data_IF_516739325015
#
_entry.id   IF_516739325015
#
_cell.length_a   1.000
_cell.length_b   1.000
_cell.length_c   1.000
_cell.angle_alpha   90.00
_cell.angle_beta   90.00
_cell.angle_gamma   90.00
#
_symmetry.space_group_name_H-M   'P 1'
#
loop_
_entity.id
_entity.type
_entity.pdbx_description
1 polymer ?
#
# COMPACT_ATOMS: atom_id res chain seq x y z
N UNK A 1 -15.99 -23.36 -27.64
CA UNK A 1 -16.00 -23.73 -26.73
C UNK A 1 -17.04 -24.60 -26.21
N UNK A 2 -18.67 -24.34 -25.88
CA UNK A 2 -19.44 -25.41 -25.33
C UNK A 2 -19.29 -26.97 -25.88
N UNK A 3 -19.02 -27.45 -27.36
CA UNK A 3 -18.34 -28.62 -28.16
C UNK A 3 -17.77 -29.50 -27.17
N UNK A 4 -16.29 -28.17 -26.68
CA UNK A 4 -15.26 -28.83 -26.00
C UNK A 4 -15.26 -29.30 -24.61
N UNK A 5 -16.61 -28.66 -24.02
CA UNK A 5 -16.71 -29.34 -22.46
C UNK A 5 -18.15 -30.82 -22.79
N UNK A 6 -18.36 -30.67 -23.91
CA UNK A 6 -19.10 -32.05 -24.03
C UNK A 6 -18.00 -33.33 -24.96
N UNK A 7 -17.60 -32.71 -25.22
CA UNK A 7 -16.11 -33.67 -25.09
C UNK A 7 -15.18 -34.20 -24.05
N UNK A 8 -15.03 -32.90 -23.26
CA UNK A 8 -14.43 -33.38 -22.18
C UNK A 8 -15.47 -34.42 -21.02
N UNK A 9 -17.36 -34.22 -21.19
CA UNK A 9 -17.68 -35.47 -20.57
C UNK A 9 -17.06 -36.29 -21.15
N UNK A 10 -16.70 -37.52 -21.98
CA UNK A 10 -16.64 -38.44 -23.02
C UNK A 10 -15.48 -38.74 -22.57
N UNK A 11 -14.69 -38.28 -22.00
CA UNK A 11 -13.16 -38.55 -21.59
C UNK A 11 -13.70 -39.11 -20.26
N UNK A 12 -14.90 -38.73 -19.67
CA UNK A 12 -15.32 -39.40 -18.02
C UNK A 12 -15.63 -40.63 -18.68
N UNK A 13 -16.25 -40.99 -19.14
CA UNK A 13 -16.97 -41.84 -20.20
C UNK A 13 -15.61 -43.11 -20.38
N UNK A 14 -14.84 -42.47 -21.27
CA UNK A 14 -13.68 -43.77 -21.61
C UNK A 14 -12.92 -43.68 -20.67
N UNK A 15 -13.16 -45.64 -20.85
CA UNK A 15 -12.58 -46.86 -20.07
C UNK A 15 -10.72 -46.89 -20.21
N UNK A 16 -10.17 -46.53 -21.13
CA UNK A 16 -8.88 -46.39 -21.12
C UNK A 16 -7.89 -45.20 -20.83
N UNK A 17 -6.48 -45.10 -20.38
CA UNK A 17 -6.20 -43.97 -20.12
C UNK A 17 -5.80 -43.35 -21.53
N UNK A 18 -5.36 -44.12 -22.58
CA UNK A 18 -5.09 -44.30 -23.60
C UNK A 18 -6.15 -43.27 -24.43
N UNK A 19 -7.40 -43.50 -24.42
CA UNK A 19 -7.86 -42.62 -24.52
C UNK A 19 -8.43 -41.85 -24.38
N UNK A 20 -8.57 -41.16 -22.82
CA UNK A 20 -8.72 -40.07 -22.61
C UNK A 20 -8.04 -39.26 -22.63
N UNK A 21 -6.24 -40.10 -22.43
CA UNK A 21 -4.87 -38.51 -22.74
C UNK A 21 -5.00 -38.06 -24.57
N UNK A 22 -5.71 -39.07 -25.00
CA UNK A 22 -6.14 -39.02 -26.72
C UNK A 22 -7.67 -37.94 -26.55
N UNK A 23 -8.12 -37.67 -26.10
CA UNK A 23 -9.19 -36.95 -25.46
C UNK A 23 -9.02 -35.30 -24.98
N UNK A 24 -7.98 -35.52 -24.15
CA UNK A 24 -7.18 -34.07 -23.91
C UNK A 24 -6.31 -33.21 -24.36
N UNK A 25 -5.27 -33.86 -25.43
CA UNK A 25 -4.56 -33.47 -26.10
C UNK A 25 -5.21 -33.18 -27.22
N UNK A 26 -6.22 -33.90 -27.41
CA UNK A 26 -6.82 -33.47 -29.18
C UNK A 26 -7.80 -32.27 -28.85
N UNK A 27 -8.68 -31.77 -27.75
CA UNK A 27 -9.25 -31.16 -27.43
C UNK A 27 -8.42 -30.02 -26.71
N UNK A 28 -6.85 -30.01 -26.56
CA UNK A 28 -6.15 -28.95 -26.36
C UNK A 28 -5.82 -28.25 -27.57
N UNK A 29 -5.42 -29.47 -28.54
CA UNK A 29 -4.81 -28.47 -30.47
C UNK A 29 -6.54 -27.91 -30.54
N UNK A 30 -7.39 -28.32 -30.44
CA UNK A 30 -8.77 -27.51 -30.99
C UNK A 30 -8.66 -26.56 -30.29
N UNK A 31 -8.43 -26.16 -29.43
CA UNK A 31 -8.18 -25.04 -28.81
C UNK A 31 -7.44 -23.83 -29.51
N UNK A 32 -6.03 -24.49 -29.81
CA UNK A 32 -4.85 -24.02 -30.20
C UNK A 32 -5.40 -23.28 -31.58
N UNK A 33 -6.23 -24.42 -32.74
CA UNK A 33 -6.18 -24.31 -34.07
C UNK A 33 -7.89 -23.22 -33.80
N UNK A 34 -8.56 -23.58 -33.17
CA UNK A 34 -10.09 -22.37 -32.95
C UNK A 34 -9.53 -21.08 -32.69
N UNK A 35 -8.28 -20.55 -32.24
CA UNK A 35 -7.95 -19.44 -31.72
C UNK A 35 -8.53 -19.76 -30.25
N UNK A 36 -9.45 -20.18 -29.37
CA UNK A 36 -9.42 -19.92 -28.06
C UNK A 36 -8.67 -19.75 -27.16
N UNK A 37 -7.44 -19.96 -27.53
CA UNK A 37 -6.44 -20.31 -26.79
C UNK A 37 -5.96 -18.66 -26.48
N UNK A 38 -6.67 -17.40 -26.97
CA UNK A 38 -6.43 -16.06 -26.66
C UNK A 38 -6.91 -15.64 -25.84
N UNK A 39 -8.24 -15.86 -25.08
CA UNK A 39 -9.01 -15.87 -24.28
C UNK A 39 -8.54 -16.56 -22.49
N UNK A 40 -8.03 -15.54 -21.87
CA UNK A 40 -7.13 -16.22 -20.66
C UNK A 40 -8.00 -16.96 -19.80
N UNK A 41 -9.67 -16.03 -19.51
CA UNK A 41 -10.67 -17.22 -19.17
C UNK A 41 -10.85 -18.61 -19.52
N UNK A 42 -11.63 -18.79 -20.81
CA UNK A 42 -11.46 -20.10 -21.89
C UNK A 42 -10.13 -20.75 -20.82
N UNK A 43 -9.24 -20.45 -20.98
CA UNK A 43 -8.08 -21.02 -20.66
C UNK A 43 -7.96 -21.39 -18.93
N UNK A 44 -8.50 -20.76 -18.61
CA UNK A 44 -8.49 -20.88 -16.69
C UNK A 44 -9.35 -22.11 -17.15
N UNK A 45 -10.84 -21.54 -17.65
CA UNK A 45 -12.37 -23.01 -17.19
C UNK A 45 -11.49 -24.17 -17.76
N UNK A 46 -10.61 -24.15 -18.91
CA UNK A 46 -10.15 -25.60 -18.78
C UNK A 46 -9.20 -26.38 -18.17
N UNK A 47 -7.99 -25.29 -17.68
CA UNK A 47 -7.73 -25.93 -16.50
C UNK A 47 -8.19 -26.05 -15.70
N UNK A 48 -9.30 -25.78 -14.75
CA UNK A 48 -9.83 -26.59 -13.49
C UNK A 48 -10.43 -27.45 -14.21
N UNK A 49 -11.10 -27.92 -15.64
CA UNK A 49 -11.81 -28.57 -15.77
C UNK A 49 -10.91 -30.26 -15.80
N UNK A 50 -9.73 -29.81 -16.14
CA UNK A 50 -8.82 -30.53 -16.35
C UNK A 50 -8.31 -31.51 -15.09
N UNK A 51 -7.77 -30.50 -13.81
CA UNK A 51 -7.13 -30.20 -12.78
C UNK A 51 -8.29 -31.46 -11.88
N UNK A 52 -9.62 -31.34 -12.32
CA UNK A 52 -10.44 -32.21 -11.24
C UNK A 52 -10.42 -33.93 -11.84
N UNK A 53 -9.71 -33.87 -12.35
CA UNK A 53 -9.44 -35.20 -12.90
C UNK A 53 -7.80 -35.93 -12.99
N UNK A 54 -7.89 -36.58 -12.00
CA UNK A 54 -6.32 -37.81 -11.92
C UNK A 54 -5.78 -38.28 -12.72
N UNK A 55 -6.95 -38.28 -13.93
CA UNK A 55 -5.90 -39.20 -15.32
C UNK A 55 -5.15 -38.24 -15.68
N UNK A 56 -5.62 -37.33 -15.57
CA UNK A 56 -4.77 -36.00 -17.04
C UNK A 56 -2.87 -36.32 -16.43
N UNK A 57 -2.55 -36.10 -18.15
CA UNK A 57 -1.38 -36.08 -18.27
C UNK A 57 -0.60 -35.02 -17.33
N UNK A 58 0.23 -34.83 -15.99
CA UNK A 58 1.01 -33.60 -15.59
C UNK A 58 1.36 -32.53 -16.60
N UNK A 59 2.47 -33.19 -17.74
CA UNK A 59 2.81 -32.26 -18.83
C UNK A 59 1.97 -31.53 -19.54
N UNK A 60 0.57 -32.35 -19.28
CA UNK A 60 -0.67 -31.36 -20.57
C UNK A 60 -1.21 -30.68 -19.28
N UNK A 61 -1.58 -30.67 -18.04
CA UNK A 61 -1.81 -29.50 -17.35
C UNK A 61 -0.80 -28.32 -17.13
N UNK A 62 0.56 -28.62 -17.07
CA UNK A 62 1.09 -27.75 -16.80
C UNK A 62 1.91 -27.06 -18.27
N UNK A 63 1.23 -27.52 -19.43
CA UNK A 63 1.36 -26.76 -19.91
C UNK A 63 0.19 -25.73 -20.64
N UNK A 64 -0.96 -26.21 -20.08
CA UNK A 64 -2.36 -25.46 -19.82
C UNK A 64 -1.97 -24.45 -19.42
N UNK A 65 -1.67 -24.63 -18.03
CA UNK A 65 -1.17 -23.65 -17.03
C UNK A 65 -0.14 -22.59 -17.37
N UNK A 66 0.75 -22.69 -18.46
CA UNK A 66 2.18 -21.94 -18.91
C UNK A 66 1.32 -21.16 -19.80
N UNK A 67 0.39 -21.70 -20.80
CA UNK A 67 -0.32 -20.92 -21.76
C UNK A 67 -1.60 -19.95 -20.88
N UNK A 68 -2.22 -20.60 -19.88
CA UNK A 68 -2.77 -19.83 -19.09
C UNK A 68 -2.07 -18.26 -18.92
N UNK A 69 -1.06 -18.69 -18.15
CA UNK A 69 0.07 -17.34 -17.74
C UNK A 69 0.12 -16.24 -18.64
N UNK A 70 0.65 -16.95 -19.13
CA UNK A 70 1.83 -16.16 -20.37
C UNK A 70 0.32 -15.59 -21.14
N UNK A 71 -0.58 -15.77 -21.53
CA UNK A 71 -1.53 -15.13 -22.34
C UNK A 71 -2.57 -13.93 -21.11
N UNK A 72 -2.65 -14.26 -20.06
CA UNK A 72 -3.00 -13.54 -18.92
C UNK A 72 -1.98 -12.74 -19.16
N UNK A 73 -0.85 -12.66 -18.72
CA UNK A 73 0.33 -11.84 -18.22
C UNK A 73 0.11 -10.26 -19.90
N UNK A 74 0.18 -11.19 -21.00
CA UNK A 74 0.11 -10.29 -22.26
C UNK A 74 -1.41 -9.71 -22.25
N UNK A 75 -2.37 -10.16 -21.45
CA UNK A 75 -3.49 -9.01 -21.55
C UNK A 75 -3.64 -7.90 -20.95
N UNK A 76 -3.06 -8.35 -19.44
CA UNK A 76 -2.27 -7.54 -18.65
C UNK A 76 -1.17 -6.04 -19.05
N UNK A 77 -0.40 -6.62 -20.11
CA UNK A 77 0.45 -5.48 -20.52
C UNK A 77 -0.49 -4.32 -21.32
N UNK A 78 -1.58 -4.17 -21.07
CA UNK A 78 -2.04 -2.93 -21.71
C UNK A 78 -2.35 -1.59 -20.84
N UNK A 79 -2.62 -1.62 -19.82
CA UNK A 79 -2.40 -1.02 -18.75
C UNK A 79 -0.95 -0.40 -18.64
N UNK A 80 0.06 -1.24 -18.94
CA UNK A 80 1.44 -0.39 -19.23
C UNK A 80 1.63 0.24 -20.27
N UNK A 81 1.10 0.20 -21.26
CA UNK A 81 1.33 0.93 -22.86
C UNK A 81 0.29 2.17 -22.83
N UNK A 82 0.04 2.60 -22.04
CA UNK A 82 -1.35 3.70 -22.14
C UNK A 82 -0.77 5.16 -20.97
N UNK A 83 -0.46 6.11 -21.33
CA UNK A 83 -0.44 7.09 -20.71
C UNK A 83 -2.10 7.55 -19.85
N UNK A 84 -3.28 7.39 -20.58
CA UNK A 84 -4.27 7.75 -19.81
C UNK A 84 -4.57 6.77 -18.55
N UNK A 85 -4.87 7.79 -17.25
CA UNK A 85 -5.26 7.31 -16.03
C UNK A 85 -7.19 6.94 -16.24
N UNK A 86 -7.53 7.25 -17.42
CA UNK A 86 -8.68 6.93 -17.39
C UNK A 86 -9.27 6.09 -17.98
N UNK A 87 -8.39 5.35 -18.78
CA UNK A 87 -8.20 4.28 -19.64
C UNK A 87 -8.95 2.83 -18.99
N UNK A 88 -9.93 2.31 -19.42
CA UNK A 88 -10.45 1.40 -18.83
C UNK A 88 -9.93 0.40 -19.84
N UNK A 89 -9.96 -0.97 -19.03
CA UNK A 89 -9.78 -2.27 -19.33
C UNK A 89 -10.60 -3.70 -19.31
N UNK A 90 -11.52 -3.34 -19.75
CA UNK A 90 -12.72 -4.57 -19.00
C UNK A 90 -12.58 -5.97 -18.98
N UNK A 91 -11.87 -5.99 -19.90
CA UNK A 91 -11.15 -7.65 -20.22
C UNK A 91 -9.44 -8.13 -18.85
N UNK A 92 -9.30 -7.17 -18.84
CA UNK A 92 -8.51 -7.21 -17.65
C UNK A 92 -8.93 -7.07 -16.24
N UNK A 93 -10.32 -6.40 -16.16
CA UNK A 93 -11.12 -6.21 -15.19
C UNK A 93 -11.99 -7.64 -15.04
N UNK A 94 -12.00 -8.58 -16.18
CA UNK A 94 -12.60 -9.58 -16.01
C UNK A 94 -12.17 -10.57 -15.54
N UNK A 95 -10.76 -10.52 -15.86
CA UNK A 95 -9.51 -11.86 -15.31
C UNK A 95 -9.15 -11.44 -14.13
N UNK A 96 -8.92 -9.88 -13.54
CA UNK A 96 -8.67 -9.91 -12.05
C UNK A 96 -10.15 -10.48 -11.02
N UNK A 97 -11.12 -9.74 -11.38
CA UNK A 97 -11.84 -10.42 -10.84
C UNK A 97 -12.26 -12.04 -11.20
N UNK A 98 -12.00 -12.75 -11.68
CA UNK A 98 -11.88 -14.02 -12.08
C UNK A 98 -10.55 -14.68 -10.87
N UNK A 99 -9.48 -14.03 -10.75
CA UNK A 99 -8.80 -14.13 -10.00
C UNK A 99 -8.94 -14.20 -8.21
N UNK A 100 -9.89 -14.51 -7.98
CA UNK A 100 -9.99 -14.22 -6.28
C UNK A 100 -8.65 -14.84 -5.40
N UNK A 101 -9.22 -14.94 -4.23
CA UNK A 101 -8.53 -14.85 -3.09
C UNK A 101 -7.29 -16.37 -3.00
N UNK A 102 -8.68 -17.33 -3.33
CA UNK A 102 -7.93 -18.49 -3.58
C UNK A 102 -6.73 -18.82 -4.90
N UNK A 103 -6.87 -17.93 -5.93
CA UNK A 103 -5.98 -17.66 -7.28
C UNK A 103 -5.09 -17.03 -6.96
N UNK A 104 -4.79 -16.59 -5.64
CA UNK A 104 -3.47 -15.65 -5.57
C UNK A 104 -2.06 -16.28 -6.56
N UNK A 105 -1.85 -17.82 -6.00
CA UNK A 105 -1.00 -18.06 -7.01
C UNK A 105 -0.83 -17.93 -8.25
N UNK A 106 -1.98 -17.97 -9.03
CA UNK A 106 -1.96 -17.79 -10.41
C UNK A 106 -1.66 -16.16 -10.70
N UNK A 107 -1.93 -15.09 -9.72
CA UNK A 107 -1.46 -13.57 -9.88
C UNK A 107 0.05 -13.87 -9.57
N UNK A 108 0.88 -14.28 -8.88
CA UNK A 108 2.11 -14.42 -8.58
C UNK A 108 2.69 -14.78 -10.17
N UNK A 109 2.21 -15.67 -10.75
CA UNK A 109 3.14 -16.30 -11.73
C UNK A 109 2.96 -15.29 -13.17
N UNK A 110 1.74 -14.88 -13.07
CA UNK A 110 1.41 -13.75 -14.09
C UNK A 110 1.71 -12.45 -13.67
N UNK A 111 1.89 -12.00 -12.76
CA UNK A 111 2.62 -10.89 -12.65
C UNK A 111 4.21 -11.11 -12.79
N UNK A 112 5.04 -12.14 -12.90
CA UNK A 112 6.16 -12.72 -12.85
C UNK A 112 6.20 -12.11 -14.45
N UNK A 113 5.67 -13.13 -14.98
CA UNK A 113 5.68 -13.11 -16.70
C UNK A 113 5.39 -11.57 -17.22
N UNK A 114 4.19 -11.14 -16.66
CA UNK A 114 4.39 -9.39 -16.83
C UNK A 114 5.61 -8.51 -16.82
N UNK A 115 6.07 -8.64 -15.70
CA UNK A 115 6.74 -7.79 -15.08
C UNK A 115 8.15 -7.96 -16.44
N UNK A 116 8.60 -8.93 -16.62
CA UNK A 116 9.58 -9.01 -17.68
C UNK A 116 9.08 -8.97 -18.59
N UNK A 117 8.13 -9.35 -19.16
CA UNK A 117 7.54 -8.18 -20.52
C UNK A 117 7.95 -7.00 -20.96
N UNK A 118 6.87 -5.87 -19.42
CA UNK A 118 6.83 -4.68 -19.74
C UNK A 118 8.48 -3.99 -19.61
N UNK A 119 9.34 -4.82 -18.59
CA UNK A 119 10.34 -4.22 -18.12
C UNK A 119 11.45 -4.15 -19.09
N UNK A 120 11.13 -5.21 -20.22
CA UNK A 120 12.07 -5.57 -20.94
C UNK A 120 11.77 -4.15 -22.46
N UNK A 121 10.67 -3.60 -22.20
CA UNK A 121 10.04 -2.86 -23.39
C UNK A 121 9.89 -1.15 -22.52
N UNK A 122 10.37 -1.36 -21.45
CA UNK A 122 9.47 0.34 -21.38
C UNK A 122 10.67 0.42 -20.13
N UNK A 123 10.65 1.48 -19.28
CA UNK A 123 11.64 2.20 -18.15
C UNK A 123 11.11 1.80 -17.55
N UNK A 124 12.04 1.48 -16.04
CA UNK A 124 11.46 1.01 -14.89
C UNK A 124 10.83 2.10 -14.27
N UNK A 125 11.06 3.92 -14.49
CA UNK A 125 9.80 4.67 -14.17
C UNK A 125 8.35 4.63 -14.62
N UNK A 126 8.40 4.34 -15.81
CA UNK A 126 7.60 4.43 -16.68
C UNK A 126 6.54 3.13 -15.90
N UNK A 127 7.35 1.95 -15.83
CA UNK A 127 6.46 0.61 -15.19
C UNK A 127 5.61 1.24 -14.18
N UNK A 128 6.69 1.08 -13.20
CA UNK A 128 5.97 1.70 -11.44
C UNK A 128 5.06 2.87 -11.84
N UNK A 129 5.15 4.10 -12.90
CA UNK A 129 4.65 4.96 -12.60
C UNK A 129 2.58 4.73 -12.93
N UNK A 130 3.13 3.34 -14.12
CA UNK A 130 1.93 3.21 -14.73
C UNK A 130 1.19 2.02 -13.86
N UNK A 131 1.66 1.01 -13.36
CA UNK A 131 1.15 0.41 -12.60
C UNK A 131 -0.06 0.92 -11.57
N UNK A 132 0.05 1.98 -11.82
CA UNK A 132 -1.13 3.34 -10.98
C UNK A 132 -2.37 3.05 -11.74
N UNK A 133 -2.20 2.52 -13.30
CA UNK A 133 -3.53 2.42 -14.25
C UNK A 133 -4.11 0.69 -13.96
N UNK A 134 -3.05 0.22 -13.29
CA UNK A 134 -3.53 -1.24 -12.66
C UNK A 134 -4.86 -1.33 -11.86
N UNK A 135 -6.14 -1.86 -12.06
CA UNK A 135 -7.10 -2.10 -11.79
C UNK A 135 -7.02 -3.03 -10.84
N UNK A 136 -7.94 -3.46 -9.56
CA UNK A 136 -7.95 -4.58 -8.95
C UNK A 136 -8.67 -4.21 -7.06
N UNK A 137 -8.83 -5.28 -6.57
CA UNK A 137 -8.92 -5.51 -5.60
C UNK A 137 -7.53 -5.33 -4.42
N UNK A 138 -7.89 -4.15 -3.47
CA UNK A 138 -6.50 -3.74 -2.72
C UNK A 138 -5.61 -5.49 -2.15
N UNK A 139 -5.91 -6.58 -2.41
CA UNK A 139 -5.44 -7.56 -2.10
C UNK A 139 -3.98 -7.77 -3.49
N UNK A 140 -4.86 -7.39 -4.48
CA UNK A 140 -4.40 -7.90 -6.07
C UNK A 140 -3.37 -6.15 -6.10
N UNK A 141 -3.63 -5.14 -6.10
CA UNK A 141 -3.04 -4.13 -5.65
C UNK A 141 -1.57 -4.32 -5.18
N UNK A 142 -2.14 -4.70 -3.65
CA UNK A 142 -0.65 -4.64 -2.79
C UNK A 142 0.81 -6.01 -3.57
N UNK A 143 -0.13 -6.99 -3.50
CA UNK A 143 1.08 -8.01 -4.33
C UNK A 143 1.58 -8.05 -5.29
N UNK A 144 0.76 -7.11 -6.58
CA UNK A 144 1.38 -6.50 -8.02
C UNK A 144 2.37 -5.21 -7.39
N UNK A 145 2.18 -4.70 -6.35
CA UNK A 145 3.40 -3.63 -5.84
C UNK A 145 4.68 -4.14 -5.21
N UNK A 146 4.12 -5.26 -4.38
CA UNK A 146 5.05 -6.11 -3.97
C UNK A 146 5.99 -6.70 -4.33
N UNK A 147 5.39 -7.69 -5.19
CA UNK A 147 6.36 -8.12 -6.55
C UNK A 147 7.22 -7.28 -7.43
N UNK A 148 6.34 -6.00 -7.84
CA UNK A 148 6.86 -5.39 -8.81
C UNK A 148 8.39 -4.59 -7.78
N UNK A 149 8.38 -4.25 -6.59
CA UNK A 149 9.10 -3.97 -5.30
C UNK A 149 10.69 -5.28 -5.22
N UNK A 150 10.60 -6.34 -5.92
CA UNK A 150 11.33 -7.48 -5.63
C UNK A 150 12.16 -7.54 -7.06
N UNK A 151 11.92 -6.91 -8.15
CA UNK A 151 12.44 -6.85 -9.42
C UNK A 151 13.70 -6.21 -9.67
N UNK A 152 14.63 -7.06 -9.72
CA UNK A 152 16.20 -6.40 -9.66
C UNK A 152 16.45 -4.84 -10.75
N UNK A 153 16.13 -5.00 -11.64
CA UNK A 153 15.80 -4.19 -13.07
C UNK A 153 15.57 -2.39 -11.95
N UNK A 154 14.81 -2.50 -11.09
CA UNK A 154 14.62 -1.60 -9.54
C UNK A 154 15.25 -1.24 -8.94
N UNK A 155 16.71 -2.09 -8.47
CA UNK A 155 17.52 -1.89 -7.64
C UNK A 155 19.03 -1.50 -8.25
N UNK A 156 18.77 -1.01 -9.78
CA UNK A 156 20.41 -0.51 -10.21
C UNK A 156 20.49 0.96 -10.02
N UNK A 157 21.55 1.52 -9.39
CA UNK A 157 21.88 2.84 -8.96
C UNK A 157 22.28 3.39 -10.33
N UNK A 158 21.37 3.61 -10.87
CA UNK A 158 21.12 4.90 -11.81
C UNK A 158 20.57 6.08 -11.68
N UNK A 159 21.00 7.16 -12.88
CA UNK A 159 20.79 8.56 -11.89
C UNK A 159 19.01 8.93 -12.09
N UNK A 160 18.05 7.89 -12.46
CA UNK A 160 16.97 8.22 -12.06
C UNK A 160 15.87 7.55 -10.49
N UNK A 161 17.21 6.68 -9.77
CA UNK A 161 16.58 6.34 -8.60
C UNK A 161 16.18 7.19 -7.33
N UNK A 162 16.26 7.87 -7.88
CA UNK A 162 15.65 8.88 -6.75
C UNK A 162 13.93 9.11 -6.72
N UNK A 163 13.88 10.12 -8.35
CA UNK A 163 12.10 9.49 -9.27
C UNK A 163 11.90 8.53 -9.19
N UNK A 164 12.64 7.13 -9.13
CA UNK A 164 11.95 5.93 -9.06
C UNK A 164 11.46 5.59 -7.77
N UNK A 165 12.97 5.88 -7.09
CA UNK A 165 12.05 5.71 -5.12
C UNK A 165 10.72 6.53 -5.18
N UNK A 166 10.83 7.71 -5.43
CA UNK A 166 9.65 8.36 -5.09
C UNK A 166 8.09 8.13 -5.71
N UNK A 167 8.16 7.46 -6.78
CA UNK A 167 7.33 6.60 -7.63
C UNK A 167 6.37 5.45 -6.99
N UNK A 168 7.62 4.97 -6.32
CA UNK A 168 7.44 3.40 -5.65
C UNK A 168 6.44 3.88 -4.42
N UNK A 169 7.23 5.01 -3.31
CA UNK A 169 6.76 4.98 -1.91
C UNK A 169 5.10 6.24 -2.77
N UNK A 170 5.03 6.20 -3.69
CA UNK A 170 3.61 7.05 -3.91
C UNK A 170 2.87 6.09 -4.06
N UNK A 171 2.76 4.73 -5.09
CA UNK A 171 2.20 4.08 -4.98
C UNK A 171 1.71 3.63 -3.65
N UNK A 172 2.80 2.74 -2.89
CA UNK A 172 2.93 2.37 -1.71
C UNK A 172 1.88 3.55 -0.87
N UNK A 173 2.08 4.79 -0.74
CA UNK A 173 1.10 5.66 -0.02
C UNK A 173 -0.20 5.68 -0.25
N UNK A 174 -0.52 5.57 -2.05
CA UNK A 174 -2.12 5.65 -2.42
C UNK A 174 -2.53 4.16 -2.17
N UNK A 175 -2.54 3.10 -1.72
CA UNK A 175 -2.85 1.71 -1.46
C UNK A 175 -3.12 1.90 0.07
N UNK A 176 -2.13 2.46 0.94
CA UNK A 176 -2.20 2.90 2.42
C UNK A 176 -3.51 3.82 2.38
N UNK A 177 -3.66 4.70 2.06
CA UNK A 177 -4.38 5.90 1.78
C UNK A 177 -6.13 5.30 1.44
N UNK A 178 -5.87 4.03 1.32
CA UNK A 178 -7.38 3.53 0.91
C UNK A 178 -7.94 2.98 2.08
N UNK A 179 -9.68 3.31 2.85
CA UNK A 179 -10.01 3.33 3.50
C UNK A 179 -9.92 2.17 4.04
N UNK A 180 -10.75 0.78 4.07
CA UNK A 180 -10.66 -0.55 3.67
C UNK A 180 -8.94 -1.23 3.47
N UNK A 181 -8.36 -0.54 3.62
CA UNK A 181 -6.77 -1.45 3.51
C UNK A 181 -6.52 -2.25 4.53
N UNK A 182 -6.86 -1.93 5.66
CA UNK A 182 -6.70 -2.61 6.86
C UNK A 182 -7.91 -3.74 6.98
N UNK A 183 -8.83 -3.63 6.48
CA UNK A 183 -9.89 -4.59 6.23
C UNK A 183 -9.79 -5.97 5.30
N UNK A 184 -9.65 -5.58 3.90
CA UNK A 184 -9.26 -6.00 2.61
C UNK A 184 -8.31 -6.49 2.81
N UNK A 185 -7.25 -6.11 2.68
CA UNK A 185 -5.72 -6.31 3.08
C UNK A 185 -5.48 -7.91 4.10
N UNK A 186 -5.20 -8.84 3.48
CA UNK A 186 -4.71 -9.79 4.82
C UNK A 186 -3.60 -9.34 5.95
N UNK A 187 -3.85 -9.77 6.56
CA UNK A 187 -2.29 -9.17 8.25
C UNK A 187 -1.12 -9.15 7.31
N UNK A 188 -0.58 -10.41 6.68
CA UNK A 188 0.90 -11.06 6.37
C UNK A 188 1.48 -10.27 5.42
N UNK A 189 0.44 -9.88 4.24
CA UNK A 189 0.70 -9.23 3.36
C UNK A 189 0.68 -7.76 3.48
N UNK A 190 -0.39 -7.21 4.62
CA UNK A 190 -0.04 -5.77 4.73
C UNK A 190 1.31 -5.38 5.56
N UNK A 191 1.91 -6.46 6.34
CA UNK A 191 3.09 -6.22 7.41
C UNK A 191 4.19 -6.44 6.41
N UNK A 192 4.40 -7.45 4.86
CA UNK A 192 5.21 -6.93 4.09
C UNK A 192 4.94 -5.65 3.50
N UNK A 193 3.72 -5.06 2.49
CA UNK A 193 4.29 -3.45 2.38
C UNK A 193 4.35 -2.90 3.27
N UNK A 194 4.03 -2.62 4.75
CA UNK A 194 4.77 -1.88 5.76
C UNK A 194 6.28 -1.95 5.75
N UNK A 195 6.75 -2.97 5.41
CA UNK A 195 8.02 -3.43 5.52
C UNK A 195 9.14 -2.39 4.03
N UNK A 196 8.10 -2.12 3.31
CA UNK A 196 8.76 -1.28 2.45
C UNK A 196 9.29 0.16 2.85
N UNK A 197 8.37 0.50 3.64
CA UNK A 197 7.93 2.11 4.22
C UNK A 197 9.25 2.27 4.07
N UNK A 198 9.78 3.71 4.36
CA UNK A 198 10.74 4.24 5.30
C UNK A 198 10.83 3.88 6.91
N UNK A 199 11.83 4.34 7.55
CA UNK A 199 11.89 3.60 8.76
C UNK A 199 10.51 4.49 9.72
N UNK A 200 10.94 6.13 9.56
CA UNK A 200 9.64 6.42 10.14
C UNK A 200 8.62 6.19 10.13
N UNK A 201 8.08 5.99 8.22
CA UNK A 201 6.53 5.69 8.20
C UNK A 201 6.62 4.19 8.75
N UNK A 202 6.98 3.43 8.38
CA UNK A 202 6.73 2.18 8.80
C UNK A 202 6.23 1.91 10.28
N UNK A 203 7.10 2.68 11.12
CA UNK A 203 6.53 3.04 12.42
C UNK A 203 5.35 3.61 12.91
N UNK A 204 4.74 4.31 11.96
CA UNK A 204 3.52 4.91 12.44
C UNK A 204 2.09 3.58 12.25
N UNK A 205 2.67 2.66 10.78
CA UNK A 205 2.02 1.59 10.72
C UNK A 205 2.07 0.35 12.06
N UNK A 206 2.90 -0.02 12.59
CA UNK A 206 3.55 -1.17 13.28
C UNK A 206 4.04 -1.08 14.43
N UNK A 207 4.30 0.11 14.90
CA UNK A 207 4.75 0.45 15.87
C UNK A 207 3.68 0.76 16.93
N UNK A 208 3.13 -0.45 18.44
CA UNK A 208 2.55 0.10 19.94
C UNK A 208 2.47 1.65 20.30
N UNK A 209 3.84 2.19 20.38
CA UNK A 209 4.35 2.84 20.95
C UNK A 209 6.03 3.88 20.20
N UNK A 210 5.75 5.02 19.74
CA UNK A 210 6.60 5.82 19.12
C UNK A 210 7.35 7.20 20.64
N UNK A 211 8.50 7.28 20.31
CA UNK A 211 8.74 8.53 20.61
C UNK A 211 8.73 9.58 19.50
N UNK A 212 8.04 10.87 19.90
CA UNK A 212 8.53 12.00 18.96
C UNK A 212 9.55 12.69 18.93
N UNK A 213 10.55 12.76 18.30
CA UNK A 213 12.02 13.89 17.88
C UNK A 213 11.80 15.33 17.06
N UNK A 214 12.02 16.27 17.51
CA UNK A 214 12.77 17.49 16.67
C UNK A 214 13.41 16.91 16.08
N UNK A 215 13.76 17.23 14.73
CA UNK A 215 14.77 16.73 13.88
C UNK A 215 15.55 18.45 13.89
N UNK A 216 15.29 19.56 14.07
CA UNK A 216 15.82 20.48 14.35
C UNK A 216 16.44 20.94 15.67
N UNK A 217 16.25 20.53 16.53
CA UNK A 217 16.81 20.54 18.06
C UNK A 217 17.64 19.56 18.08
N UNK A 218 19.39 19.04 18.72
CA UNK A 218 19.60 18.09 18.44
C UNK A 218 19.54 17.29 20.02
N UNK A 219 18.27 17.56 21.06
CA UNK A 219 18.26 16.71 21.95
C UNK A 219 16.71 17.06 22.25
N UNK A 220 15.84 17.33 21.67
CA UNK A 220 14.33 17.34 22.10
C UNK A 220 13.43 16.15 21.66
N UNK A 221 13.26 14.64 22.26
CA UNK A 221 12.74 14.47 22.44
C UNK A 221 11.42 15.41 22.84
N UNK A 222 9.98 15.38 22.13
CA UNK A 222 8.43 15.01 23.20
C UNK A 222 8.10 14.62 24.46
N UNK A 223 8.90 15.06 25.22
CA UNK A 223 8.60 14.60 27.02
C UNK A 223 7.68 15.41 27.63
N UNK A 224 6.81 14.00 28.78
CA UNK A 224 6.22 14.51 29.41
C UNK A 224 6.78 15.46 30.67
N UNK A 225 5.60 16.42 31.49
CA UNK A 225 5.76 16.91 32.23
C UNK A 225 5.08 16.43 33.88
N UNK A 226 5.56 15.85 34.67
CA UNK A 226 4.93 15.34 35.86
C UNK A 226 4.20 16.42 36.31
N UNK A 227 4.58 17.60 36.89
CA UNK A 227 3.63 18.66 37.21
C UNK A 227 2.58 19.48 36.27
N UNK A 228 2.54 19.75 35.62
CA UNK A 228 1.95 20.78 34.50
C UNK A 228 1.01 20.17 33.27
N UNK A 229 1.33 18.61 33.14
CA UNK A 229 1.05 18.59 31.98
C UNK A 229 1.37 18.75 30.66
N UNK A 230 2.74 19.28 30.69
CA UNK A 230 2.88 20.19 29.32
C UNK A 230 4.01 18.69 28.93
N UNK A 231 4.77 19.75 28.03
CA UNK A 231 6.37 19.42 27.53
C UNK A 231 7.38 19.88 27.93
N UNK A 232 8.48 18.80 28.80
CA UNK A 232 9.90 19.45 29.10
C UNK A 232 10.52 18.86 28.26
N UNK A 233 11.61 19.84 28.68
CA UNK A 233 13.20 18.69 28.10
C UNK A 233 13.88 17.52 29.63
N UNK A 234 13.24 17.12 29.85
CA UNK A 234 13.51 15.92 30.75
C UNK A 234 13.72 14.48 30.20
N UNK A 235 15.46 14.91 29.50
CA UNK A 235 16.08 13.64 28.54
C UNK A 235 16.68 12.90 29.63
N UNK A 236 16.07 12.81 30.96
CA UNK A 236 16.86 11.63 31.60
C UNK A 236 15.63 10.86 32.38
N UNK A 237 14.50 10.69 32.13
CA UNK A 237 13.42 9.64 31.52
C UNK A 237 13.02 8.88 30.31
N UNK A 238 13.70 8.01 29.25
CA UNK A 238 12.89 7.92 28.48
C UNK A 238 11.34 7.28 27.99
N UNK A 239 10.79 6.71 29.46
CA UNK A 239 9.67 6.28 29.49
C UNK A 239 8.51 7.82 29.16
N UNK A 240 9.03 8.61 29.34
CA UNK A 240 7.90 10.26 29.73
C UNK A 240 8.26 10.44 27.95
N UNK A 241 9.22 10.11 27.25
CA UNK A 241 8.73 10.15 25.48
C UNK A 241 7.79 9.48 24.46
N UNK A 242 7.48 8.71 25.33
CA UNK A 242 6.78 7.32 25.12
C UNK A 242 5.29 7.51 24.74
N UNK A 243 4.73 7.28 23.47
CA UNK A 243 3.55 7.79 23.40
C UNK A 243 3.00 6.34 22.48
N UNK A 244 1.39 6.03 22.99
CA UNK A 244 1.06 5.04 21.97
C UNK A 244 0.18 6.21 20.59
N UNK A 245 0.04 5.10 19.47
CA UNK A 245 -0.60 5.77 17.99
C UNK A 245 -1.63 4.62 18.39
N UNK A 246 -2.59 5.68 18.19
CA UNK A 246 -4.07 5.26 17.27
C UNK A 246 -4.19 5.79 15.97
N UNK A 247 -4.13 4.90 15.02
CA UNK A 247 -4.54 5.40 13.62
C UNK A 247 -6.07 4.75 13.33
N UNK A 248 -6.73 6.02 12.38
CA UNK A 248 -7.72 6.11 11.72
C UNK A 248 -7.67 6.52 9.97
N UNK A 249 -8.91 6.33 9.37
CA UNK A 249 -9.18 7.35 8.19
C UNK A 249 -10.09 8.45 8.70
N UNK A 250 -9.75 9.78 8.06
CA UNK A 250 -10.29 10.69 7.95
C UNK A 250 -12.07 10.82 7.65
N UNK A 251 -12.76 11.85 7.12
CA UNK A 251 -13.43 12.17 6.01
C UNK A 251 -13.26 11.79 4.48
N UNK A 252 -12.23 12.33 4.70
CA UNK A 252 -11.53 12.39 2.75
C UNK A 252 -11.00 10.97 2.65
N UNK A 253 -11.24 10.01 3.52
CA UNK A 253 -10.45 9.22 3.09
C UNK A 253 -8.77 8.59 3.74
N UNK A 254 -8.06 9.50 3.91
CA UNK A 254 -6.61 9.76 4.00
C UNK A 254 -6.35 9.29 5.69
N UNK A 255 -5.13 8.44 6.17
CA UNK A 255 -4.67 8.33 7.24
C UNK A 255 -4.85 9.17 8.32
N UNK A 256 -5.23 9.25 9.29
CA UNK A 256 -4.57 9.83 10.45
C UNK A 256 -4.67 9.35 11.87
N UNK A 257 -3.87 9.85 12.37
CA UNK A 257 -3.16 9.19 13.26
C UNK A 257 -3.16 9.77 15.10
N UNK A 258 -3.69 9.80 16.13
CA UNK A 258 -3.78 10.51 17.63
C UNK A 258 -3.01 9.94 18.20
N UNK A 259 -1.99 10.66 18.97
CA UNK A 259 -0.79 10.33 19.81
C UNK A 259 -1.32 10.28 21.24
N UNK A 260 -1.22 9.28 22.27
CA UNK A 260 -1.79 9.70 23.90
C UNK A 260 -0.44 8.80 24.28
N UNK A 261 -0.66 9.56 25.77
CA UNK A 261 0.82 9.53 26.66
C UNK A 261 0.87 7.92 27.14
N UNK A 262 2.22 7.27 27.04
CA UNK A 262 1.91 6.08 28.20
C UNK A 262 2.46 6.35 29.44
N UNK A 263 2.92 7.78 29.91
CA UNK A 263 2.90 8.05 31.52
C UNK A 263 1.72 7.75 31.95
N UNK A 264 0.98 9.24 31.15
CA UNK A 264 -0.20 9.80 31.80
C UNK A 264 -1.82 9.11 31.66
N UNK A 265 -1.38 7.67 30.74
CA UNK A 265 -2.43 6.79 30.63
C UNK A 265 -3.57 7.63 29.78
N UNK A 266 -3.76 7.42 28.39
CA UNK A 266 -4.84 7.92 27.46
C UNK A 266 -4.88 9.31 27.46
N UNK A 267 -3.89 10.21 28.04
CA UNK A 267 -4.38 11.49 27.08
C UNK A 267 -3.82 11.79 26.12
N UNK A 268 -4.73 12.49 25.06
CA UNK A 268 -4.12 12.44 24.18
C UNK A 268 -3.87 14.29 24.05
N UNK A 269 -2.39 14.13 22.72
CA UNK A 269 -1.71 15.03 22.56
C UNK A 269 -3.03 16.11 21.52
N UNK A 270 -3.58 17.42 22.55
CA UNK A 270 -4.30 18.16 21.65
C UNK A 270 -4.02 19.87 21.69
N UNK A 271 -4.17 20.71 20.36
CA UNK A 271 -4.20 21.93 20.76
C UNK A 271 -5.40 22.21 21.13
N UNK A 272 -4.74 23.02 22.35
CA UNK A 272 -5.47 23.49 22.56
C UNK A 272 -6.37 24.90 21.87
N UNK A 273 -8.02 24.80 21.92
CA UNK A 273 -8.62 25.84 21.31
C UNK A 273 -8.79 27.62 21.88
N UNK A 274 -7.94 28.21 20.74
CA UNK A 274 -7.66 29.06 20.92
C UNK A 274 -8.81 30.21 21.35
N UNK A 275 -9.19 30.61 22.46
CA UNK A 275 -10.60 31.28 23.53
C UNK A 275 -10.53 32.40 22.69
N UNK A 276 -9.58 33.42 21.54
CA UNK A 276 -9.88 34.37 21.45
C UNK A 276 -9.87 34.05 19.60
N UNK A 277 -10.64 34.37 18.99
CA UNK A 277 -10.50 34.73 17.80
C UNK A 277 -10.51 36.18 17.24
N UNK A 278 -9.28 37.03 18.03
CA UNK A 278 -9.15 38.38 18.21
C UNK A 278 -7.32 38.90 18.34
N UNK A 279 -6.13 38.17 17.70
CA UNK A 279 -5.55 38.70 17.15
C UNK A 279 -5.19 38.61 15.29
N UNK A 280 -4.78 39.77 14.52
CA UNK A 280 -4.10 39.74 13.39
C UNK A 280 -2.80 39.54 13.61
N UNK A 281 -2.23 38.58 14.07
CA UNK A 281 -1.14 38.00 14.35
C UNK A 281 -1.08 37.03 13.04
N UNK A 282 0.23 37.80 12.30
CA UNK A 282 0.95 36.84 11.37
C UNK A 282 1.52 35.41 11.83
N UNK A 283 2.03 35.18 13.23
CA UNK A 283 2.35 34.32 13.93
C UNK A 283 1.55 33.25 14.78
N UNK A 284 0.95 32.62 14.51
CA UNK A 284 -0.61 32.51 15.46
C UNK A 284 -0.07 30.89 16.06
N UNK A 285 0.31 31.11 17.47
CA UNK A 285 0.99 29.90 18.08
C UNK A 285 -0.18 29.38 18.81
N UNK A 286 -0.49 28.03 18.66
CA UNK A 286 -1.29 27.46 19.51
C UNK A 286 -0.70 26.73 20.86
N UNK A 287 -1.11 26.71 21.75
CA UNK A 287 -0.28 25.64 22.54
C UNK A 287 -0.98 24.52 22.64
N UNK A 288 -0.36 23.56 22.77
CA UNK A 288 -0.59 21.85 23.11
C UNK A 288 -0.67 21.07 24.49
N UNK A 289 -1.23 20.68 25.07
CA UNK A 289 -1.66 20.07 25.92
C UNK A 289 -2.51 18.63 26.07
N UNK A 290 -2.62 18.30 27.00
CA UNK A 290 -3.03 16.59 27.35
C UNK A 290 -4.20 16.62 28.07
N UNK A 291 -5.44 16.13 27.10
CA UNK A 291 -6.71 16.05 26.83
C UNK A 291 -7.22 14.31 26.68
N UNK A 292 -8.17 14.59 27.74
CA UNK A 292 -8.44 12.55 28.38
C UNK A 292 -9.66 12.53 26.83
N UNK A 293 -10.48 13.32 26.64
CA UNK A 293 -11.73 13.33 26.14
C UNK A 293 -11.51 13.84 24.77
N UNK A 294 -10.78 14.72 24.38
CA UNK A 294 -10.70 15.21 22.98
C UNK A 294 -9.33 15.21 23.00
N UNK A 295 -10.02 14.41 20.61
CA UNK A 295 -8.42 14.00 20.50
C UNK A 295 -8.36 14.89 18.90
N UNK A 296 -6.78 15.61 18.87
CA UNK A 296 -6.15 16.00 17.98
C UNK A 296 -5.66 15.45 17.04
N UNK A 297 -6.34 14.88 15.38
CA UNK A 297 -6.13 14.33 15.00
C UNK A 297 -4.95 14.57 13.93
N UNK A 298 -3.41 13.64 13.41
CA UNK A 298 -2.36 14.33 12.80
C UNK A 298 -2.33 13.72 11.63
N UNK A 299 -2.34 14.84 10.81
CA UNK A 299 -2.06 14.17 9.29
C UNK A 299 -0.51 14.34 9.07
N UNK A 300 0.20 13.05 8.71
CA UNK A 300 1.51 12.92 8.28
C UNK A 300 2.15 13.44 6.85
N UNK A 301 3.16 14.27 7.12
CA UNK A 301 3.45 14.56 5.61
C UNK A 301 5.22 14.05 5.85
N UNK A 302 5.11 13.51 4.71
CA UNK A 302 6.95 12.69 4.84
C UNK A 302 7.77 14.17 4.22
N UNK A 303 8.78 14.83 5.06
CA UNK A 303 9.41 15.44 3.85
C UNK A 303 11.18 15.50 4.83
N UNK A 304 12.35 15.37 3.88
CA UNK A 304 13.34 15.70 4.67
C UNK A 304 14.15 14.55 5.75
N UNK A 305 14.02 13.14 5.18
CA UNK A 305 14.27 12.40 6.74
C UNK A 305 13.50 11.98 7.78
N UNK A 306 12.22 12.51 7.69
CA UNK A 306 11.64 12.97 8.58
C UNK A 306 10.00 12.88 8.30
N UNK A 307 9.58 13.29 9.47
CA UNK A 307 7.89 13.28 9.49
C UNK A 307 7.26 15.20 9.57
N UNK A 308 6.31 15.55 9.42
CA UNK A 308 5.78 16.67 9.92
C UNK A 308 4.27 16.34 9.81
N UNK A 309 3.66 16.62 11.50
CA UNK A 309 2.35 16.13 11.64
C UNK A 309 1.56 17.51 11.70
N UNK A 310 0.80 17.08 10.63
CA UNK A 310 -0.38 18.71 10.36
C UNK A 310 -1.56 18.34 10.70
N UNK A 311 -2.66 19.50 11.26
CA UNK A 311 -3.69 19.00 12.23
C UNK A 311 -4.74 18.50 10.64
N UNK A 312 -5.37 17.28 10.82
CA UNK A 312 -5.87 16.40 9.88
C UNK A 312 -7.27 17.15 9.59
N UNK A 313 -7.81 17.51 10.47
CA UNK A 313 -9.01 18.57 9.83
C UNK A 313 -8.77 19.58 8.95
N UNK A 314 -8.15 20.39 9.22
CA UNK A 314 -7.60 21.99 8.19
C UNK A 314 -6.44 21.85 7.35
N UNK A 315 -5.37 21.34 7.89
CA UNK A 315 -3.92 20.78 7.33
C UNK A 315 -2.96 22.55 7.29
N UNK A 316 -3.79 23.11 8.10
CA UNK A 316 -3.51 24.83 8.48
C UNK A 316 -1.89 24.84 9.72
N UNK A 317 -2.57 23.83 10.10
CA UNK A 317 -1.28 24.02 11.50
C UNK A 317 -0.70 22.65 11.31
N UNK A 318 0.65 22.74 11.80
CA UNK A 318 1.83 21.98 12.13
C UNK A 318 2.01 22.08 13.42
N UNK A 319 2.30 20.72 13.95
CA UNK A 319 3.30 20.44 15.44
C UNK A 319 4.09 20.80 15.67
N UNK A 320 5.12 21.57 16.16
CA UNK A 320 6.45 21.59 16.53
C UNK A 320 6.80 21.59 17.86
N UNK A 321 8.13 20.59 17.77
CA UNK A 321 8.97 20.28 18.61
C UNK A 321 9.53 22.02 19.93
N UNK A 322 8.46 22.62 20.18
CA UNK A 322 8.78 23.82 20.65
C UNK A 322 10.24 24.65 19.74
N UNK A 323 9.95 26.08 20.35
CA UNK A 323 10.97 27.02 19.71
C UNK A 323 11.49 27.62 20.75
N UNK A 324 13.30 27.48 20.52
CA UNK A 324 14.51 28.19 21.46
C UNK A 324 13.81 29.16 22.02
N UNK A 325 12.97 30.25 20.97
CA UNK A 325 12.69 31.43 21.82
C UNK A 325 11.35 31.93 22.91
N UNK A 326 10.58 30.93 22.99
CA UNK A 326 9.36 30.82 23.82
C UNK A 326 9.00 29.70 24.58
N UNK A 327 9.90 30.36 25.72
CA UNK A 327 9.20 29.86 26.92
C UNK A 327 8.29 30.41 27.88
N UNK A 328 7.63 29.58 29.13
CA UNK A 328 7.12 29.67 29.99
C UNK A 328 7.84 29.78 30.86
N UNK A 329 8.47 30.46 31.43
CA UNK A 329 9.49 29.98 32.64
C UNK A 329 10.75 29.18 32.32
N UNK A 330 10.81 28.58 32.68
CA UNK A 330 12.22 27.13 32.12
C UNK A 330 11.10 26.02 31.23
N UNK A 331 10.19 25.95 31.26
CA UNK A 331 9.19 25.34 30.21
C UNK A 331 10.05 25.05 28.95
N UNK A 332 9.69 23.89 28.11
CA UNK A 332 9.71 24.00 26.43
C UNK A 332 8.91 23.41 26.15
N UNK A 333 7.50 24.03 25.67
CA UNK A 333 6.34 23.86 25.49
C UNK A 333 6.14 23.43 23.82
N UNK A 334 5.65 22.43 23.48
CA UNK A 334 5.34 22.26 22.02
C UNK A 334 3.76 22.52 21.89
N UNK A 335 3.98 23.20 20.92
CA UNK A 335 2.76 24.09 20.01
C UNK A 335 2.69 24.11 18.53
N UNK A 336 1.25 24.34 18.03
CA UNK A 336 1.33 24.46 17.03
C UNK A 336 1.36 25.51 15.61
N UNK A 337 1.98 25.91 15.15
CA UNK A 337 2.37 27.36 14.47
C UNK A 337 1.08 26.68 12.92
N UNK A 338 0.91 27.47 12.28
CA UNK A 338 -0.02 28.04 10.67
C UNK A 338 0.90 26.97 9.88
N UNK A 339 0.72 26.27 8.86
CA UNK A 339 1.52 25.77 8.09
C UNK A 339 1.93 26.87 7.32
N UNK A 340 1.04 27.63 6.85
CA UNK A 340 1.89 28.99 5.83
C UNK A 340 3.08 29.57 6.22
N UNK A 341 3.68 29.56 7.47
CA UNK A 341 4.64 29.66 7.95
C UNK A 341 6.14 28.99 7.34
N UNK A 342 5.73 27.90 6.82
CA UNK A 342 6.58 26.63 6.24
C UNK A 342 6.57 26.47 4.81
N UNK A 343 5.68 27.30 4.43
CA UNK A 343 5.29 27.47 2.72
C UNK A 343 6.10 28.40 1.93
N UNK A 344 7.67 28.06 1.86
CA UNK A 344 9.30 29.20 1.81
C UNK A 344 9.40 28.19 -0.24
#
# INVERSE_FOLDING_TARGET
>A
WKRGQVVLQLANQARTPELKRAIYTGLWKELQQTKQIYDPLKILDFYDQLALNSDVPPALLQLVHQAFVSRSAQLMEAPFHTDSREAAFPLVDSLLHRLTFSALDYLRDILEVLYDAVLALETPLSVVERLGNFTGSLTQLALANLQLLQREELTQNNVESDALGLAMQGNLRKLLDQPSFEQEVEASLRQQIYAQLPSDEQLLYTARKVCIRNVTDSNAYIYECPQTYLICSNARDPKKAAYYIQRSHSNDSRPQFAFYSAFWRNRYILMEPSPLATSNTTNAISKNVYSRTNISWWRVVYRNGGVSLYDAATENSVLCGGDPIHFDGLERHVYTRKASEFAA
#
